data_IF_866818441864
#
_entry.id   IF_866818441864
#
_cell.length_a   1.000
_cell.length_b   1.000
_cell.length_c   1.000
_cell.angle_alpha   90.00
_cell.angle_beta   90.00
_cell.angle_gamma   90.00
#
_symmetry.space_group_name_H-M   'P 1'
#
loop_
_entity.id
_entity.type
_entity.pdbx_description
1 polymer ?
#
# COMPACT_ATOMS: atom_id res chain seq x y z
N UNK A 1 -12.73 33.62 -59.76
CA UNK A 1 -12.37 33.15 -58.17
C UNK A 1 -12.11 31.72 -57.58
N UNK A 2 -10.65 31.32 -57.16
CA UNK A 2 -10.96 29.86 -56.30
C UNK A 2 -10.80 30.23 -55.14
N UNK A 3 -11.64 30.19 -54.60
CA UNK A 3 -11.83 29.69 -52.64
C UNK A 3 -11.45 28.42 -52.59
N UNK A 4 -9.58 28.96 -51.79
CA UNK A 4 -8.59 28.06 -51.28
C UNK A 4 -9.47 27.32 -50.11
N UNK A 5 -10.12 26.60 -49.66
CA UNK A 5 -10.34 26.22 -48.53
C UNK A 5 -9.05 25.73 -48.28
N UNK A 6 -8.19 25.97 -47.23
CA UNK A 6 -7.01 25.86 -45.73
C UNK A 6 -8.22 24.96 -44.97
N UNK A 7 -8.30 23.27 -45.67
CA UNK A 7 -8.49 22.64 -44.04
C UNK A 7 -6.89 22.48 -43.34
N UNK A 8 -7.26 23.66 -42.22
CA UNK A 8 -6.10 23.36 -41.28
C UNK A 8 -6.45 21.83 -40.99
N UNK A 9 -5.29 20.66 -41.11
CA UNK A 9 -5.77 19.47 -40.39
C UNK A 9 -4.92 19.98 -39.14
N UNK A 10 -5.75 19.43 -38.22
CA UNK A 10 -5.91 19.44 -36.78
C UNK A 10 -4.02 18.76 -36.76
N UNK A 11 -3.06 18.88 -36.32
CA UNK A 11 -1.49 18.63 -36.29
C UNK A 11 -1.68 17.92 -34.93
N UNK A 12 -1.79 16.31 -35.62
CA UNK A 12 -1.16 15.87 -34.44
C UNK A 12 0.15 15.83 -33.88
N UNK A 13 0.24 16.07 -32.47
CA UNK A 13 1.54 16.53 -31.86
C UNK A 13 1.68 14.98 -30.93
N UNK A 14 3.13 14.81 -30.76
CA UNK A 14 3.23 14.37 -29.50
C UNK A 14 4.21 14.55 -28.37
N UNK A 15 3.36 14.38 -27.29
CA UNK A 15 3.72 14.86 -25.75
C UNK A 15 4.35 13.55 -24.92
N UNK A 16 5.27 13.73 -24.19
CA UNK A 16 5.77 12.54 -23.15
C UNK A 16 5.13 13.30 -21.79
N UNK A 17 4.63 12.29 -20.88
CA UNK A 17 4.17 12.55 -19.97
C UNK A 17 5.02 11.65 -18.80
N UNK A 18 5.56 11.93 -17.62
CA UNK A 18 5.80 11.45 -16.28
C UNK A 18 4.72 11.14 -15.27
N UNK A 19 4.23 9.59 -15.30
CA UNK A 19 2.90 9.67 -14.31
C UNK A 19 3.68 8.46 -13.38
N UNK A 20 2.58 8.48 -12.09
CA UNK A 20 2.71 7.24 -11.41
C UNK A 20 2.13 6.12 -11.85
N UNK A 21 2.88 5.10 -11.34
CA UNK A 21 2.30 3.27 -11.88
C UNK A 21 1.23 2.61 -10.25
N UNK A 22 0.58 2.48 -10.79
CA UNK A 22 -0.26 1.54 -9.70
C UNK A 22 -0.08 0.68 -9.91
N UNK A 23 0.18 -0.26 -8.71
CA UNK A 23 -0.42 -1.46 -9.00
C UNK A 23 -1.22 -2.02 -7.91
N UNK A 24 -2.32 -3.14 -8.79
CA UNK A 24 -3.65 -3.24 -8.21
C UNK A 24 -3.46 -4.75 -8.50
N UNK A 25 -4.52 -5.73 -7.30
CA UNK A 25 -4.77 -6.78 -7.18
C UNK A 25 -3.95 -7.93 -7.32
N UNK A 26 -2.81 -7.45 -5.50
CA UNK A 26 -1.81 -8.44 -5.82
C UNK A 26 -2.56 -10.09 -5.27
N UNK A 27 -2.26 -11.20 -5.87
CA UNK A 27 -3.48 -12.20 -5.22
C UNK A 27 -3.21 -12.25 -3.67
N UNK A 28 -4.13 -13.05 -3.02
CA UNK A 28 -3.89 -13.48 -1.66
C UNK A 28 -3.14 -14.51 -1.45
N UNK A 29 -2.48 -14.03 -0.37
CA UNK A 29 -1.24 -14.83 -0.21
C UNK A 29 0.34 -14.82 -0.14
N UNK A 30 0.01 -14.25 -1.18
CA UNK A 30 1.68 -13.21 -1.98
C UNK A 30 1.75 -11.57 -1.39
N UNK A 31 3.06 -11.29 -1.55
CA UNK A 31 3.44 -10.33 -1.07
C UNK A 31 4.81 -9.67 -2.44
N UNK A 32 4.12 -8.51 -2.36
CA UNK A 32 6.08 -7.67 -3.78
C UNK A 32 7.05 -7.74 -2.43
N UNK A 33 8.30 -8.33 -2.89
CA UNK A 33 9.38 -8.38 -1.91
C UNK A 33 10.24 -7.31 -2.72
N UNK A 34 10.63 -7.22 -4.22
CA UNK A 34 11.59 -6.22 -4.91
C UNK A 34 10.33 -4.55 -4.56
N UNK A 35 10.94 -3.67 -4.92
CA UNK A 35 10.54 -2.11 -4.82
C UNK A 35 10.51 -1.75 -6.85
N UNK A 36 9.29 -2.19 -7.44
CA UNK A 36 9.80 -1.81 -8.89
C UNK A 36 9.39 -0.45 -9.21
N UNK A 37 10.26 0.28 -9.93
CA UNK A 37 9.82 2.09 -10.75
C UNK A 37 8.24 2.11 -10.46
N UNK A 38 7.97 3.08 -9.76
CA UNK A 38 6.24 3.12 -9.62
C UNK A 38 6.29 4.32 -10.39
N UNK A 39 6.69 5.17 -11.01
CA UNK A 39 6.78 5.53 -12.33
C UNK A 39 7.03 5.73 -14.05
N UNK A 40 6.15 5.81 -14.90
CA UNK A 40 6.37 5.14 -16.13
C UNK A 40 6.44 6.74 -16.82
N UNK A 41 6.87 6.76 -17.88
CA UNK A 41 6.92 7.49 -19.26
C UNK A 41 5.95 7.12 -20.36
N UNK A 42 5.32 8.04 -20.53
CA UNK A 42 4.15 7.60 -21.58
C UNK A 42 4.34 8.58 -22.99
N UNK A 43 4.42 8.44 -23.81
CA UNK A 43 4.12 9.16 -25.11
C UNK A 43 2.62 8.78 -25.72
N UNK A 44 1.99 10.51 -25.67
CA UNK A 44 0.62 10.71 -26.26
C UNK A 44 0.71 11.05 -27.34
N UNK A 45 0.03 10.95 -28.48
CA UNK A 45 -0.28 11.51 -29.81
C UNK A 45 -1.69 11.93 -29.59
N UNK A 46 -2.41 13.24 -30.37
CA UNK A 46 -3.62 13.70 -30.40
C UNK A 46 -3.58 15.05 -30.93
N UNK A 47 -4.64 15.60 -31.26
CA UNK A 47 -4.76 16.92 -31.63
C UNK A 47 -3.81 17.93 -30.87
N UNK A 48 -3.60 19.05 -31.30
CA UNK A 48 -2.38 20.11 -30.24
C UNK A 48 -3.45 20.47 -29.09
N UNK A 49 -4.43 21.39 -29.39
CA UNK A 49 -5.36 21.72 -28.45
C UNK A 49 -5.71 21.22 -27.36
N UNK A 50 -5.97 19.53 -27.60
CA UNK A 50 -6.10 18.72 -26.68
C UNK A 50 -4.75 18.07 -25.61
N UNK A 51 -3.84 17.95 -26.12
CA UNK A 51 -2.57 17.79 -25.46
C UNK A 51 -2.19 18.93 -24.67
N UNK A 52 -2.30 19.93 -25.31
CA UNK A 52 -1.84 21.31 -24.80
C UNK A 52 -2.88 21.93 -23.25
N UNK A 53 -4.07 21.30 -23.43
CA UNK A 53 -4.69 21.27 -22.34
C UNK A 53 -4.79 20.50 -20.93
N UNK A 54 -3.98 19.05 -20.99
CA UNK A 54 -3.96 17.82 -20.70
C UNK A 54 -2.98 18.00 -19.22
N UNK A 55 -4.12 17.57 -18.19
CA UNK A 55 -3.95 17.56 -17.13
C UNK A 55 -2.79 16.03 -16.37
N UNK A 56 -2.06 16.32 -15.89
CA UNK A 56 -1.37 14.75 -15.34
C UNK A 56 -2.38 14.15 -14.35
N UNK A 57 -3.41 14.30 -13.73
CA UNK A 57 -4.19 14.16 -12.97
C UNK A 57 -5.67 13.22 -13.77
N UNK A 58 -5.48 13.42 -15.55
CA UNK A 58 -6.36 13.37 -16.12
C UNK A 58 -5.71 12.18 -16.65
N UNK A 59 -4.46 11.45 -16.48
CA UNK A 59 -3.43 10.38 -17.13
C UNK A 59 -3.42 9.46 -15.86
N UNK A 60 -4.27 7.95 -16.05
CA UNK A 60 -3.32 6.94 -14.65
C UNK A 60 -2.63 6.22 -15.60
N UNK A 61 -1.65 5.53 -14.86
CA UNK A 61 -1.25 4.08 -15.18
C UNK A 61 -1.41 2.66 -14.31
N UNK A 62 -2.07 2.21 -14.20
CA UNK A 62 -2.13 0.93 -13.41
C UNK A 62 -1.68 -0.47 -13.88
N UNK A 63 -0.93 -1.43 -13.30
CA UNK A 63 -0.66 -2.76 -13.44
C UNK A 63 -1.37 -3.83 -12.76
N UNK A 64 -2.37 -4.93 -13.09
CA UNK A 64 -2.99 -5.59 -12.67
C UNK A 64 -2.40 -7.31 -12.61
N UNK A 65 -1.70 -7.79 -11.13
CA UNK A 65 -1.39 -8.35 -10.71
C UNK A 65 -2.08 -9.89 -10.59
N UNK A 66 -3.49 -9.58 -10.72
CA UNK A 66 -4.48 -10.74 -10.34
C UNK A 66 -3.97 -12.18 -10.63
N UNK A 67 -3.23 -12.33 -12.26
CA UNK A 67 -2.82 -12.94 -12.78
C UNK A 67 -1.36 -13.89 -12.61
N UNK A 68 -0.87 -12.97 -11.45
CA UNK A 68 0.18 -13.14 -10.91
C UNK A 68 0.71 -14.40 -10.27
N UNK A 69 1.55 -15.35 -10.62
CA UNK A 69 2.53 -16.21 -9.13
C UNK A 69 3.82 -15.82 -7.95
N UNK A 70 4.17 -16.95 -7.68
CA UNK A 70 4.80 -16.70 -6.47
C UNK A 70 6.31 -16.88 -7.73
N UNK A 71 7.09 -16.41 -7.47
CA UNK A 71 8.58 -15.84 -7.88
C UNK A 71 9.03 -14.35 -8.70
N UNK A 72 9.48 -14.65 -9.41
CA UNK A 72 10.18 -13.55 -9.71
C UNK A 72 9.66 -13.56 -11.95
N UNK A 73 8.86 -12.51 -12.02
CA UNK A 73 8.02 -11.98 -13.36
C UNK A 73 8.20 -10.98 -13.89
N UNK A 74 7.88 -10.86 -15.54
CA UNK A 74 8.43 -9.34 -16.66
C UNK A 74 6.39 -9.30 -16.61
N UNK A 75 6.09 -8.35 -15.94
CA UNK A 75 4.44 -7.90 -16.35
C UNK A 75 4.65 -6.43 -17.20
N UNK A 76 4.02 -6.89 -18.50
CA UNK A 76 4.05 -6.07 -19.84
C UNK A 76 3.59 -5.07 -19.37
N UNK A 77 3.44 -3.46 -19.83
CA UNK A 77 2.65 -2.32 -19.68
C UNK A 77 2.04 -2.07 -21.32
N UNK A 78 0.78 -2.13 -21.45
CA UNK A 78 0.50 -2.25 -22.71
C UNK A 78 -0.69 -0.28 -22.67
N UNK A 79 -1.33 0.01 -23.78
CA UNK A 79 -2.03 0.61 -23.62
C UNK A 79 -3.71 0.36 -23.07
N UNK A 80 -3.87 -0.88 -22.38
CA UNK A 80 -5.27 -1.27 -21.92
C UNK A 80 -4.43 -0.55 -20.35
N UNK A 81 -2.78 -0.74 -19.68
CA UNK A 81 -2.77 -0.15 -18.78
C UNK A 81 -2.21 0.93 -18.73
N UNK A 82 -2.87 2.18 -19.50
CA UNK A 82 -2.65 3.58 -19.29
C UNK A 82 -4.09 4.16 -19.68
N UNK A 83 -4.92 4.91 -18.41
CA UNK A 83 -6.18 5.71 -18.98
C UNK A 83 -5.50 7.27 -19.39
N UNK A 84 -6.54 7.30 -20.97
CA UNK A 84 -6.36 8.74 -21.26
C UNK A 84 -7.79 9.03 -21.35
N UNK A 85 -7.75 10.58 -21.79
CA UNK A 85 -8.98 10.89 -22.09
C UNK A 85 -9.34 10.85 -24.07
N UNK A 86 -10.79 10.94 -24.11
CA UNK A 86 -11.21 9.93 -25.31
C UNK A 86 -10.39 11.58 -26.66
N UNK A 87 -9.94 10.89 -27.65
CA UNK A 87 -9.07 11.65 -28.41
C UNK A 87 -7.98 11.62 -28.60
N UNK A 88 -7.10 10.96 -27.32
CA UNK A 88 -5.85 10.98 -27.36
C UNK A 88 -4.90 9.71 -27.48
N UNK A 89 -4.31 9.26 -27.94
CA UNK A 89 -3.82 8.00 -27.85
C UNK A 89 -2.65 7.74 -27.33
N UNK A 90 -1.97 6.34 -26.42
CA UNK A 90 -0.87 6.17 -25.97
C UNK A 90 -0.34 5.92 -27.60
N UNK A 91 1.10 6.08 -27.74
CA UNK A 91 2.22 5.75 -28.51
C UNK A 91 3.49 4.71 -28.23
N UNK A 92 3.31 5.11 -26.75
CA UNK A 92 4.90 4.41 -26.42
C UNK A 92 4.63 4.44 -24.19
N UNK A 93 5.20 3.20 -24.24
CA UNK A 93 5.39 3.22 -22.39
C UNK A 93 6.66 3.09 -22.61
N UNK A 94 7.34 3.71 -21.59
CA UNK A 94 8.68 3.45 -21.04
C UNK A 94 8.66 3.01 -19.03
N UNK A 95 9.62 2.01 -18.76
CA UNK A 95 9.57 1.52 -19.13
C UNK A 95 8.14 0.21 -19.73
N UNK A 96 8.17 -0.68 -21.09
CA UNK A 96 7.40 -1.30 -21.74
C UNK A 96 7.12 -2.38 -20.62
N UNK A 97 7.73 -2.55 -19.50
CA UNK A 97 7.90 -4.14 -18.99
C UNK A 97 8.13 -3.52 -17.53
N UNK A 98 7.87 -4.35 -16.60
CA UNK A 98 8.43 -3.86 -14.68
C UNK A 98 8.70 -5.47 -14.55
N UNK A 99 9.75 -5.45 -13.47
CA UNK A 99 10.20 -6.54 -13.20
C UNK A 99 9.16 -6.50 -11.82
N UNK A 100 8.51 -7.98 -11.37
CA UNK A 100 7.59 -8.22 -10.01
C UNK A 100 8.37 -9.30 -9.46
N UNK A 101 9.03 -9.45 -8.30
CA UNK A 101 9.39 -10.59 -7.41
C UNK A 101 8.08 -10.20 -6.03
N UNK A 102 7.32 -11.64 -6.28
CA UNK A 102 6.40 -12.08 -5.24
C UNK A 102 6.84 -13.12 -4.56
N UNK A 103 6.22 -13.40 -3.21
CA UNK A 103 6.59 -14.37 -2.46
C UNK A 103 5.56 -14.77 -1.52
N UNK A 104 5.50 -16.10 -0.94
CA UNK A 104 4.30 -16.87 -0.32
C UNK A 104 4.25 -16.63 0.58
N UNK A 105 3.56 -15.64 1.17
CA UNK A 105 3.06 -15.17 2.40
C UNK A 105 2.16 -16.24 3.69
N UNK A 106 2.51 -16.62 4.76
CA UNK A 106 2.19 -17.55 5.74
C UNK A 106 1.21 -16.67 6.35
N UNK A 107 0.24 -17.31 7.05
CA UNK A 107 -0.71 -16.54 8.06
C UNK A 107 -0.23 -17.77 9.56
N UNK A 108 -0.05 -17.05 10.54
CA UNK A 108 -0.12 -17.28 12.26
C UNK A 108 -0.89 -16.32 13.55
N UNK A 109 -1.04 -16.96 13.79
CA UNK A 109 -1.68 -16.57 15.53
C UNK A 109 -0.43 -15.91 16.48
N UNK A 110 -0.27 -14.74 16.67
CA UNK A 110 0.59 -14.12 17.45
C UNK A 110 0.46 -13.66 18.67
N UNK A 111 0.51 -13.61 19.81
CA UNK A 111 0.51 -12.96 20.68
C UNK A 111 0.44 -11.52 21.03
N UNK A 112 -0.39 -10.53 21.84
CA UNK A 112 -0.75 -9.03 21.86
C UNK A 112 0.05 -9.19 23.02
N UNK A 113 1.10 -7.76 22.88
CA UNK A 113 2.23 -7.50 24.23
C UNK A 113 1.92 -5.74 24.24
N UNK A 114 1.05 -5.75 25.34
CA UNK A 114 0.44 -4.21 25.55
C UNK A 114 1.98 -3.15 25.68
N UNK A 115 2.28 -2.39 25.27
CA UNK A 115 3.18 -1.14 25.70
C UNK A 115 2.83 -0.70 26.55
N UNK A 116 2.75 -0.74 27.71
CA UNK A 116 2.55 0.37 28.65
C UNK A 116 3.34 0.84 29.02
N UNK A 117 3.31 2.60 29.17
CA UNK A 117 4.38 4.08 29.40
C UNK A 117 3.68 4.21 31.08
N UNK A 118 5.08 5.21 31.08
CA UNK A 118 4.82 6.10 32.25
C UNK A 118 5.87 5.33 33.40
N UNK A 119 6.25 5.93 34.24
CA UNK A 119 7.78 5.88 35.21
C UNK A 119 7.44 4.84 35.77
N UNK A 120 8.46 4.54 36.11
CA UNK A 120 8.28 3.30 37.03
C UNK A 120 7.46 3.02 38.70
N UNK A 121 7.21 3.89 39.08
CA UNK A 121 6.42 4.27 40.48
C UNK A 121 4.77 4.12 39.97
N UNK A 122 3.94 4.39 39.00
CA UNK A 122 2.80 4.00 38.43
C UNK A 122 3.48 2.32 37.84
N UNK A 123 4.29 2.04 36.93
CA UNK A 123 4.09 0.60 36.22
C UNK A 123 3.98 -0.30 37.51
N UNK A 124 4.55 -0.07 39.19
CA UNK A 124 4.64 -0.61 40.23
C UNK A 124 3.19 -1.03 40.59
N UNK A 125 2.08 0.05 40.46
CA UNK A 125 1.02 -0.50 41.02
C UNK A 125 -0.24 -0.95 40.00
N UNK A 126 0.64 -1.39 38.62
CA UNK A 126 -0.15 -1.82 38.02
C UNK A 126 -0.10 -3.73 38.83
N UNK A 127 -1.49 -4.01 39.36
CA UNK A 127 -1.57 -5.74 39.53
C UNK A 127 -2.33 -6.36 38.46
N UNK A 128 -2.74 -5.82 36.95
CA UNK A 128 -3.07 -7.04 35.96
C UNK A 128 -3.15 -6.10 35.18
N UNK A 129 -2.63 -6.88 33.70
CA UNK A 129 -2.92 -6.53 32.49
C UNK A 129 -3.84 -7.23 31.32
N UNK A 130 -5.21 -6.94 31.15
CA UNK A 130 -5.55 -8.28 30.22
C UNK A 130 -5.49 -7.48 28.46
N UNK A 131 -5.61 -8.08 27.90
CA UNK A 131 -5.81 -7.52 26.28
C UNK A 131 -6.75 -8.64 25.52
N UNK A 132 -7.42 -7.98 24.94
CA UNK A 132 -9.02 -8.79 24.14
C UNK A 132 -9.01 -7.94 22.86
N UNK A 133 -8.42 -9.01 22.00
CA UNK A 133 -8.46 -10.68 21.99
C UNK A 133 -6.62 -10.67 22.52
N UNK A 134 -6.39 -11.68 23.29
CA UNK A 134 -4.69 -11.54 23.46
C UNK A 134 -3.85 -12.06 21.91
N UNK A 135 -4.75 -12.56 21.01
CA UNK A 135 -3.60 -12.98 19.81
C UNK A 135 -4.24 -12.87 18.85
N UNK A 136 -3.40 -11.75 17.73
CA UNK A 136 -3.97 -11.78 16.52
C UNK A 136 -3.45 -12.35 15.35
N UNK A 137 -3.93 -12.78 14.22
CA UNK A 137 -3.56 -13.33 13.03
C UNK A 137 -2.73 -12.32 12.30
N UNK A 138 -1.74 -12.79 12.16
CA UNK A 138 -0.82 -12.28 11.24
C UNK A 138 -0.17 -12.72 9.79
N UNK A 139 -0.38 -12.14 8.68
CA UNK A 139 -0.25 -12.52 7.91
C UNK A 139 1.39 -11.83 7.27
N UNK A 140 2.37 -12.72 6.98
CA UNK A 140 3.76 -12.43 6.57
C UNK A 140 4.48 -13.04 5.82
N UNK A 141 5.94 -13.09 5.38
CA UNK A 141 7.12 -13.68 4.79
C UNK A 141 7.17 -14.47 5.88
N UNK A 142 7.24 -16.06 6.03
CA UNK A 142 7.76 -17.23 6.57
C UNK A 142 9.07 -16.92 7.49
N UNK A 143 9.86 -16.30 6.99
CA UNK A 143 11.17 -15.49 7.42
C UNK A 143 11.06 -14.26 8.64
N UNK A 144 10.15 -13.71 8.32
CA UNK A 144 9.88 -12.23 8.81
C UNK A 144 8.95 -13.22 10.38
N UNK A 145 8.29 -14.45 10.18
CA UNK A 145 8.36 -14.59 11.62
C UNK A 145 8.71 -14.92 12.85
N UNK A 146 10.07 -15.08 12.47
CA UNK A 146 11.54 -15.73 13.19
C UNK A 146 11.50 -13.74 14.00
N UNK A 147 11.67 -12.80 13.51
CA UNK A 147 11.22 -11.66 14.08
C UNK A 147 10.08 -10.85 14.88
N UNK A 148 8.90 -12.13 14.55
CA UNK A 148 7.63 -11.51 15.19
C UNK A 148 7.08 -12.29 16.10
N UNK A 149 7.95 -12.81 17.41
CA UNK A 149 7.55 -13.49 18.34
C UNK A 149 6.44 -13.03 19.13
N UNK A 150 5.91 -11.52 19.04
CA UNK A 150 4.61 -10.99 19.83
C UNK A 150 4.69 -10.20 18.77
N UNK A 151 3.51 -9.11 18.82
CA UNK A 151 2.72 -7.67 18.25
C UNK A 151 2.88 -6.89 19.61
N UNK A 152 3.22 -5.95 19.53
CA UNK A 152 2.98 -4.80 20.89
C UNK A 152 1.85 -3.96 20.34
N UNK A 153 1.29 -3.07 20.73
CA UNK A 153 0.55 -2.19 20.79
C UNK A 153 1.38 -0.68 20.74
N UNK A 154 0.47 0.00 20.21
CA UNK A 154 1.65 1.74 21.02
C UNK A 154 1.32 1.98 22.22
N UNK A 155 1.84 3.03 22.40
CA UNK A 155 1.83 3.46 23.73
C UNK A 155 1.08 3.97 24.39
N UNK A 156 0.78 3.15 25.48
CA UNK A 156 -0.51 3.37 26.21
C UNK A 156 0.03 3.47 27.65
N UNK A 157 0.03 5.47 27.93
CA UNK A 157 -0.13 5.79 29.36
C UNK A 157 -1.08 6.26 29.73
N UNK A 158 -1.04 5.29 30.94
CA UNK A 158 -2.40 5.48 32.01
C UNK A 158 -2.34 6.78 33.08
N UNK A 159 -3.39 7.43 32.39
CA UNK A 159 -4.13 8.77 33.12
C UNK A 159 -4.62 8.26 34.89
N UNK A 160 -4.56 7.25 35.26
CA UNK A 160 -5.22 6.82 36.57
C UNK A 160 -4.18 6.09 37.18
N UNK A 161 -4.33 6.04 38.45
CA UNK A 161 -3.50 5.29 39.30
C UNK A 161 -3.42 4.40 40.45
N UNK A 162 -5.22 4.34 40.53
CA UNK A 162 -5.83 3.79 41.03
C UNK A 162 -7.17 2.86 40.12
N UNK A 163 -7.76 1.98 40.69
CA UNK A 163 -9.10 1.16 39.80
C UNK A 163 -8.86 0.52 38.58
N UNK A 164 -9.61 0.48 37.52
CA UNK A 164 -9.19 0.09 36.36
C UNK A 164 -8.94 1.29 35.07
N UNK A 165 -8.31 1.38 34.19
CA UNK A 165 -8.12 1.78 32.96
C UNK A 165 -8.52 0.44 31.94
N UNK A 166 -9.46 1.32 30.98
CA UNK A 166 -9.83 0.40 30.12
C UNK A 166 -9.39 1.34 28.68
N UNK A 167 -8.60 0.97 27.45
CA UNK A 167 -8.35 1.89 26.04
C UNK A 167 -8.31 0.99 25.33
N UNK A 168 -8.73 1.17 24.24
CA UNK A 168 -8.24 0.58 22.44
C UNK A 168 -7.63 0.84 22.25
N UNK A 169 -6.23 0.06 21.98
CA UNK A 169 -4.84 0.31 21.82
C UNK A 169 -4.88 -0.33 20.49
N UNK A 170 -3.82 0.24 19.01
CA UNK A 170 -3.86 -0.33 17.99
C UNK A 170 -2.31 -0.85 18.26
N UNK A 171 -2.48 -1.95 17.36
CA UNK A 171 -1.53 -2.76 17.55
C UNK A 171 -0.39 -2.48 16.18
N UNK A 172 1.13 -2.23 16.36
CA UNK A 172 2.08 -2.31 15.58
C UNK A 172 3.01 -2.78 15.11
N UNK A 173 2.61 -3.35 13.76
CA UNK A 173 4.10 -4.29 13.18
C UNK A 173 5.00 -3.43 12.19
N UNK A 174 6.18 -3.87 12.42
CA UNK A 174 7.82 -3.16 11.90
C UNK A 174 7.97 -3.56 10.66
N UNK A 175 7.70 -4.72 10.52
CA UNK A 175 8.35 -5.57 9.43
C UNK A 175 7.36 -5.17 7.90
N UNK A 176 8.43 -5.37 6.96
CA UNK A 176 7.94 -4.89 5.52
C UNK A 176 6.69 -5.50 4.64
N UNK A 177 6.61 -6.63 4.79
CA UNK A 177 5.70 -7.08 4.12
C UNK A 177 4.47 -8.04 5.26
N UNK A 178 4.53 -8.03 6.38
CA UNK A 178 3.59 -8.26 7.46
C UNK A 178 2.52 -7.36 7.80
N UNK A 179 1.17 -7.69 7.90
CA UNK A 179 -0.25 -7.28 7.81
C UNK A 179 -0.62 -8.29 8.78
N UNK A 180 -1.63 -7.31 10.07
CA UNK A 180 -2.48 -7.72 10.59
C UNK A 180 -3.78 -8.42 10.04
N UNK A 181 -3.83 -9.29 10.02
CA UNK A 181 -5.40 -9.95 8.93
C UNK A 181 -6.58 -9.36 9.96
N UNK A 182 -7.86 -8.72 9.33
CA UNK A 182 -8.94 -8.04 10.11
C UNK A 182 -8.25 -6.96 11.10
N UNK A 183 -8.75 -6.86 12.34
CA UNK A 183 -8.98 -5.58 12.67
C UNK A 183 -7.64 -5.57 13.93
N UNK A 184 -6.27 -4.46 13.81
CA UNK A 184 -5.56 -4.14 14.33
C UNK A 184 -6.02 -3.93 15.83
N UNK A 185 -7.31 -3.04 16.33
CA UNK A 185 -7.19 -2.89 17.57
C UNK A 185 -7.30 -3.54 18.11
N UNK A 186 -7.00 -3.62 19.59
CA UNK A 186 -7.34 -4.59 20.58
C UNK A 186 -7.41 -3.76 21.95
N UNK A 187 -8.76 -3.99 22.71
CA UNK A 187 -9.11 -3.49 24.53
C UNK A 187 -8.04 -3.91 25.35
N UNK A 188 -7.57 -2.76 26.00
CA UNK A 188 -6.14 -3.43 26.95
C UNK A 188 -7.30 -3.18 28.84
N UNK A 189 -6.71 -3.61 29.25
CA UNK A 189 -7.58 -3.45 30.65
C UNK A 189 -6.49 -3.78 31.51
N UNK A 190 -6.13 -2.26 32.01
CA UNK A 190 -5.40 -2.23 33.04
C UNK A 190 -5.57 -1.96 34.18
N UNK A 191 -5.36 -2.91 35.39
CA UNK A 191 -5.85 -2.74 37.13
C UNK A 191 -4.98 -2.27 37.64
N UNK A 192 -4.85 -1.51 38.71
CA UNK A 192 -4.17 -0.71 39.61
C UNK A 192 -4.45 -1.43 41.22
N UNK A 193 -3.29 -1.63 42.06
CA UNK A 193 -2.90 -2.13 43.07
C UNK A 193 -4.10 -0.75 43.83
N UNK A 194 -5.11 -0.74 45.04
CA UNK A 194 -4.88 -0.01 45.92
C UNK A 194 -4.13 0.23 46.54
#
# INVERSE_FOLDING_TARGET
MAAWWFVAGESKVLVSFTIPLEIRDVPKGLTMTNKPGRQVEVRLSGPSSLLSGLRPSEISAAVDLSAAHAGRQSVTLDDRSVKVPTGIKVQRIFPSSIEVVLDRTERRVVPVVPRIGGGYALRKRIARVEVDPPTLEVEALPEEFSRIPSVPTEEITPNVEVGTLAVTARVELREPHAKIVGSPNVRVKIQFRN
#
